data_IF_885304646076
#
_entry.id   IF_885304646076
#
_cell.length_a   1.000
_cell.length_b   1.000
_cell.length_c   1.000
_cell.angle_alpha   90.00
_cell.angle_beta   90.00
_cell.angle_gamma   90.00
#
_symmetry.space_group_name_H-M   'P 1'
#
loop_
_entity.id
_entity.type
_entity.pdbx_description
1 polymer ?
#
# COMPACT_ATOMS: atom_id res chain seq x y z
N UNK A 1 -11.81 7.45 4.15
CA UNK A 1 -10.88 8.19 5.61
C UNK A 1 -9.89 7.28 5.11
N UNK A 2 -8.77 8.88 4.97
CA UNK A 2 -7.54 8.42 5.61
C UNK A 2 -6.62 8.07 6.43
N UNK A 3 -5.80 7.33 6.79
CA UNK A 3 -5.08 7.12 8.30
C UNK A 3 -3.83 7.17 7.69
N UNK A 4 -2.84 7.77 8.13
CA UNK A 4 -0.95 8.21 7.82
C UNK A 4 -0.74 8.21 9.07
N UNK A 5 0.34 6.97 9.53
CA UNK A 5 1.59 7.08 10.55
C UNK A 5 2.30 6.84 9.83
N UNK A 6 3.73 7.74 10.42
CA UNK A 6 4.76 7.83 9.97
C UNK A 6 5.68 8.01 11.64
N UNK A 7 6.95 6.99 11.29
CA UNK A 7 7.56 6.43 12.22
C UNK A 7 9.15 6.27 12.46
N UNK A 8 9.94 6.77 12.50
CA UNK A 8 11.52 6.78 12.12
C UNK A 8 11.67 5.32 13.22
N UNK A 9 12.29 4.74 12.46
CA UNK A 9 12.87 3.42 13.91
C UNK A 9 14.39 3.65 14.04
N UNK A 10 15.21 3.97 13.35
CA UNK A 10 16.72 4.67 13.20
C UNK A 10 16.33 5.74 11.98
N UNK A 11 18.12 6.35 12.04
CA UNK A 11 18.31 7.42 11.16
C UNK A 11 18.24 6.63 9.85
N UNK A 12 18.34 5.68 9.61
CA UNK A 12 18.58 5.33 8.03
C UNK A 12 17.47 4.51 7.78
N UNK A 13 15.76 4.15 8.87
CA UNK A 13 14.90 3.48 8.30
C UNK A 13 13.82 4.02 9.21
N UNK A 14 12.62 4.47 7.97
CA UNK A 14 11.53 4.86 8.47
C UNK A 14 10.56 3.59 7.88
N UNK A 15 9.42 3.69 8.43
CA UNK A 15 8.23 3.13 8.49
C UNK A 15 7.04 4.09 8.35
N UNK A 16 6.86 4.08 7.29
CA UNK A 16 5.15 4.89 6.78
C UNK A 16 4.14 3.37 6.45
N UNK A 17 2.97 4.14 7.41
CA UNK A 17 1.82 2.94 6.99
C UNK A 17 0.72 3.64 6.65
N UNK A 18 0.27 3.83 5.53
CA UNK A 18 -0.91 4.07 4.96
C UNK A 18 -2.07 3.25 4.81
N UNK A 19 -3.36 3.87 5.59
CA UNK A 19 -4.55 2.82 5.61
C UNK A 19 -5.43 3.76 4.96
N UNK A 20 -6.42 3.50 3.74
CA UNK A 20 -7.79 4.12 3.48
C UNK A 20 -8.75 3.35 3.75
N UNK A 21 -9.67 3.78 4.39
CA UNK A 21 -11.01 3.28 4.28
C UNK A 21 -12.17 4.25 3.88
N UNK A 22 -13.06 2.99 2.96
CA UNK A 22 -14.26 3.62 2.26
C UNK A 22 -15.48 3.58 3.22
N UNK A 23 -15.88 4.57 2.91
CA UNK A 23 -16.90 4.75 4.00
C UNK A 23 -18.61 4.65 3.86
N UNK A 24 -18.29 4.20 2.01
CA UNK A 24 -19.42 4.27 1.00
C UNK A 24 -19.54 2.28 1.16
N UNK A 25 -18.81 1.74 1.19
CA UNK A 25 -18.59 0.28 1.17
C UNK A 25 -17.70 -0.30 1.67
N UNK A 26 -17.35 0.15 3.01
CA UNK A 26 -16.32 -0.14 4.26
C UNK A 26 -14.95 -1.20 3.67
N UNK A 27 -15.13 -0.87 2.88
CA UNK A 27 -13.21 -1.39 2.30
C UNK A 27 -12.47 -0.52 2.76
N UNK A 28 -11.47 -1.43 2.70
CA UNK A 28 -10.25 -0.86 3.52
C UNK A 28 -8.79 -1.86 2.51
N UNK A 29 -7.55 -0.22 2.10
CA UNK A 29 -6.48 -0.47 1.69
C UNK A 29 -5.60 0.10 3.17
N UNK A 30 -4.64 -1.08 2.75
CA UNK A 30 -3.82 -0.97 4.01
C UNK A 30 -2.08 -1.32 3.44
N UNK A 31 -0.77 0.08 3.10
CA UNK A 31 -0.12 -0.23 2.65
C UNK A 31 0.95 0.48 3.52
N UNK A 32 1.56 -0.62 4.38
CA UNK A 32 3.40 -0.13 4.88
C UNK A 32 4.08 -0.43 3.76
N UNK A 33 4.81 0.61 4.15
CA UNK A 33 6.07 1.43 3.35
C UNK A 33 7.41 1.73 4.35
N UNK A 34 8.00 0.00 4.39
CA UNK A 34 9.26 0.25 4.67
C UNK A 34 10.71 1.00 3.97
N UNK A 35 11.38 1.94 4.32
CA UNK A 35 12.37 2.52 3.26
C UNK A 35 13.37 2.49 4.41
N UNK A 36 14.51 2.13 3.63
CA UNK A 36 15.76 1.55 4.45
C UNK A 36 17.10 2.28 3.40
N UNK A 37 18.00 3.59 4.36
CA UNK A 37 19.13 3.75 3.61
C UNK A 37 20.11 3.26 3.71
N UNK A 38 21.03 3.25 3.09
CA UNK A 38 22.07 2.22 3.52
C UNK A 38 23.49 3.82 3.58
N UNK A 39 23.51 4.66 3.61
CA UNK A 39 23.79 5.47 4.22
C UNK A 39 25.03 6.37 2.71
N UNK A 40 25.23 5.15 1.89
CA UNK A 40 26.26 5.49 1.13
C UNK A 40 25.08 5.76 -0.42
N UNK A 41 23.67 6.67 -0.72
CA UNK A 41 23.53 6.91 -1.73
C UNK A 41 22.45 5.57 -2.56
N UNK A 42 21.86 4.68 -1.28
CA UNK A 42 21.15 3.60 -1.68
C UNK A 42 20.10 3.53 -0.78
N UNK A 43 18.92 3.68 -1.62
CA UNK A 43 17.93 3.37 -0.37
C UNK A 43 17.03 1.86 -1.56
N UNK A 44 16.33 1.53 -0.30
CA UNK A 44 15.74 0.01 -0.24
C UNK A 44 14.28 1.09 0.06
N UNK A 45 13.19 0.60 -0.84
CA UNK A 45 11.88 0.85 0.00
C UNK A 45 11.06 -0.49 -0.66
N UNK A 46 10.61 -1.35 0.50
CA UNK A 46 9.57 -2.56 0.94
C UNK A 46 8.40 -2.00 0.79
N UNK A 47 7.26 -2.42 -0.14
CA UNK A 47 6.11 -1.52 0.43
C UNK A 47 5.39 -3.16 0.19
N UNK A 48 4.11 -3.60 0.75
CA UNK A 48 3.22 -4.54 0.25
C UNK A 48 1.81 -3.48 0.41
N UNK A 49 0.38 -3.92 -0.08
CA UNK A 49 -0.36 -3.37 -0.33
C UNK A 49 -1.76 -4.65 0.11
N UNK A 50 -2.50 -4.59 1.16
CA UNK A 50 -3.21 -5.38 1.57
C UNK A 50 -4.69 -4.58 1.48
N UNK A 51 -5.44 -5.40 1.06
CA UNK A 51 -7.06 -4.85 0.72
C UNK A 51 -8.20 -5.56 1.39
N UNK A 52 -9.09 -5.04 1.52
CA UNK A 52 -10.08 -5.67 2.44
C UNK A 52 -11.25 -5.47 1.49
N UNK A 53 -12.68 -6.08 1.43
CA UNK A 53 -13.91 -5.05 0.31
C UNK A 53 -14.11 -6.69 -0.61
N UNK A 54 -15.42 -6.70 -1.04
CA UNK A 54 -16.06 -7.50 -2.09
C UNK A 54 -15.12 -7.42 -3.44
N UNK A 55 -14.89 -8.62 -3.77
CA UNK A 55 -14.20 -8.86 -5.19
C UNK A 55 -14.95 -8.24 -6.30
N UNK A 56 -15.06 -8.06 -7.28
CA UNK A 56 -15.15 -7.64 -8.71
C UNK A 56 -16.21 -8.82 -9.11
N UNK A 57 -17.26 -8.36 -9.15
CA UNK A 57 -18.74 -9.23 -9.28
C UNK A 57 -18.72 -9.76 -10.99
N UNK A 58 -19.07 -10.58 -11.40
CA UNK A 58 -19.48 -10.43 -13.25
C UNK A 58 -20.90 -9.75 -12.81
N UNK A 59 -21.24 -9.15 -13.60
CA UNK A 59 -22.45 -8.80 -13.94
C UNK A 59 -22.86 -8.62 -15.64
N UNK A 60 -23.31 -10.55 -16.06
CA UNK A 60 -23.48 -10.47 -17.29
C UNK A 60 -22.27 -10.74 -17.97
N UNK A 61 -22.00 -9.39 -19.38
CA UNK A 61 -20.83 -9.46 -19.96
C UNK A 61 -19.92 -8.22 -19.47
N UNK A 62 -20.22 -7.53 -18.38
CA UNK A 62 -19.74 -6.44 -17.45
C UNK A 62 -18.91 -7.37 -16.21
N UNK A 63 -17.54 -6.43 -16.18
CA UNK A 63 -17.04 -6.71 -14.79
C UNK A 63 -17.43 -5.31 -14.48
N UNK A 64 -18.10 -5.46 -12.88
CA UNK A 64 -18.04 -4.24 -11.73
C UNK A 64 -17.21 -4.44 -10.48
N UNK A 65 -16.72 -3.91 -10.34
CA UNK A 65 -15.80 -3.40 -9.07
C UNK A 65 -16.40 -3.66 -7.86
N UNK A 66 -16.61 -4.86 -7.14
CA UNK A 66 -17.82 -5.17 -5.39
C UNK A 66 -17.18 -4.45 -4.86
N UNK A 67 -16.28 -3.43 -4.52
CA UNK A 67 -15.54 -2.35 -3.58
C UNK A 67 -14.61 -1.72 -3.94
N UNK A 68 -14.50 -0.38 -3.82
CA UNK A 68 -13.77 0.94 -4.48
C UNK A 68 -12.18 0.00 -4.39
N UNK A 69 -11.77 -0.67 -3.12
CA UNK A 69 -10.69 -1.09 -2.86
C UNK A 69 -10.25 -2.53 -3.28
N UNK A 70 -11.33 -3.61 -3.75
CA UNK A 70 -11.95 -4.43 -3.86
C UNK A 70 -10.79 -5.39 -5.48
N UNK A 71 -10.89 -4.13 -6.54
CA UNK A 71 -10.27 -4.14 -7.73
C UNK A 71 -8.69 -4.12 -7.57
N UNK A 72 -8.23 -3.40 -6.31
CA UNK A 72 -6.61 -3.21 -5.92
C UNK A 72 -5.76 -4.43 -5.85
N UNK A 73 -5.01 -4.65 -6.45
CA UNK A 73 -3.89 -5.90 -6.91
C UNK A 73 -3.58 -5.94 -4.70
N UNK A 74 -3.52 -7.43 -4.27
CA UNK A 74 -3.14 -7.48 -3.16
C UNK A 74 -1.39 -7.86 -3.61
N UNK A 75 -0.74 -7.45 -2.59
CA UNK A 75 0.77 -7.74 -2.80
C UNK A 75 1.99 -7.17 -2.10
N UNK A 76 3.33 -7.62 -2.68
CA UNK A 76 4.42 -6.99 -1.80
C UNK A 76 5.44 -6.75 -3.14
N UNK A 77 5.88 -5.38 -2.60
CA UNK A 77 7.02 -4.79 -4.10
C UNK A 77 7.84 -4.50 -3.31
N UNK A 78 9.80 -4.28 -4.18
CA UNK A 78 10.46 -3.54 -3.79
C UNK A 78 11.08 -2.60 -4.47
N UNK A 79 11.73 -1.83 -3.89
CA UNK A 79 12.23 -0.66 -4.95
C UNK A 79 13.69 -0.45 -4.56
N UNK A 80 14.35 -0.28 -5.20
CA UNK A 80 15.87 0.06 -5.03
C UNK A 80 16.09 1.08 -5.76
N UNK A 81 16.78 1.51 -5.08
CA UNK A 81 17.37 3.45 -5.93
C UNK A 81 18.45 3.23 -5.39
N UNK A 82 20.02 3.59 -5.96
CA UNK A 82 20.85 3.94 -6.15
C UNK A 82 20.98 5.45 -7.09
N UNK A 83 21.40 6.13 -6.35
CA UNK A 83 22.01 7.69 -7.23
C UNK A 83 23.59 7.93 -7.32
N UNK A 84 24.16 8.11 -8.10
CA UNK A 84 25.46 8.48 -8.63
C UNK A 84 25.49 9.71 -8.70
#
# INVERSE_FOLDING_TARGET
MIINSNRELNPLTHLNVNAMVSLVDRSVLLQPVLNISTGDESDVSIFCSLKTGAGPVRAGAQVRAGSEFGSFPTGIGAIYRRYF
#
